data_IF_361444212486
#
_entry.id   IF_361444212486
#
_cell.length_a   1.000
_cell.length_b   1.000
_cell.length_c   1.000
_cell.angle_alpha   90.00
_cell.angle_beta   90.00
_cell.angle_gamma   90.00
#
_symmetry.space_group_name_H-M   'P 1'
#
loop_
_entity.id
_entity.type
_entity.pdbx_description
1 polymer ?
#
# COMPACT_ATOMS: atom_id res chain seq x y z
N UNK A 1 87.67 -16.68 3.03
CA UNK A 1 87.99 -17.09 1.91
C UNK A 1 86.98 -16.89 0.76
N UNK A 2 86.70 -16.42 -0.03
CA UNK A 2 86.78 -16.52 -1.98
C UNK A 2 86.89 -15.60 -2.29
N UNK A 3 87.69 -15.52 -3.34
CA UNK A 3 88.04 -14.50 -4.31
C UNK A 3 87.16 -14.32 -5.18
N UNK A 4 86.77 -12.87 -5.51
CA UNK A 4 86.32 -12.40 -7.13
C UNK A 4 87.29 -11.85 -7.59
N UNK A 5 88.44 -11.90 -7.76
CA UNK A 5 88.93 -10.75 -8.37
C UNK A 5 87.98 -10.70 -9.67
N UNK A 6 87.63 -9.76 -10.25
CA UNK A 6 86.76 -9.19 -10.97
C UNK A 6 87.93 -8.73 -11.73
N UNK A 7 88.22 -10.40 -12.62
CA UNK A 7 88.87 -10.02 -14.06
C UNK A 7 88.90 -9.19 -14.85
N UNK A 8 89.63 -8.03 -15.21
CA UNK A 8 89.63 -7.16 -16.13
C UNK A 8 89.78 -7.69 -17.35
N UNK A 9 89.05 -8.75 -17.98
CA UNK A 9 88.98 -9.26 -19.58
C UNK A 9 88.95 -7.90 -20.12
N UNK A 10 90.09 -7.57 -20.63
CA UNK A 10 90.59 -6.28 -21.73
C UNK A 10 90.36 -7.53 -22.79
N UNK A 11 89.36 -7.77 -22.79
CA UNK A 11 89.43 -8.30 -24.37
C UNK A 11 88.83 -7.19 -25.45
N UNK A 12 90.08 -7.26 -26.27
CA UNK A 12 90.16 -6.23 -27.41
C UNK A 12 88.84 -6.43 -28.32
N UNK A 13 87.24 -6.52 -27.76
CA UNK A 13 86.19 -6.60 -29.21
C UNK A 13 85.90 -5.12 -29.42
N UNK A 14 86.57 -4.82 -30.46
CA UNK A 14 85.85 -4.35 -32.27
C UNK A 14 84.88 -3.37 -31.63
N UNK A 15 85.10 -2.32 -31.11
CA UNK A 15 84.22 -0.94 -31.21
C UNK A 15 85.28 0.41 -30.64
N UNK A 16 86.27 0.16 -29.47
CA UNK A 16 87.17 1.23 -29.06
C UNK A 16 88.66 1.14 -28.69
N UNK A 17 88.79 0.24 -29.98
CA UNK A 17 90.27 0.06 -29.87
C UNK A 17 91.39 1.03 -30.49
N UNK A 18 92.77 1.75 -30.08
CA UNK A 18 93.27 2.84 -31.18
C UNK A 18 93.77 2.07 -32.82
N UNK A 19 93.99 2.74 -33.27
CA UNK A 19 94.16 2.33 -35.09
C UNK A 19 95.89 2.64 -34.76
N UNK A 20 96.56 1.26 -35.52
CA UNK A 20 97.90 0.81 -35.56
C UNK A 20 98.38 1.79 -36.72
N UNK A 21 99.46 3.04 -36.88
CA UNK A 21 99.61 3.74 -37.82
C UNK A 21 100.96 3.22 -38.25
N UNK A 22 101.32 3.06 -39.63
CA UNK A 22 103.00 1.77 -39.97
C UNK A 22 104.00 2.63 -38.87
N UNK A 23 104.36 3.19 -38.02
CA UNK A 23 105.50 3.25 -36.94
C UNK A 23 104.46 3.69 -35.58
N UNK A 24 103.44 3.08 -35.10
CA UNK A 24 102.62 3.43 -33.92
C UNK A 24 101.24 4.26 -33.44
N UNK A 25 100.79 4.80 -32.48
CA UNK A 25 100.00 5.07 -32.17
C UNK A 25 99.63 6.48 -32.52
N UNK A 26 98.51 6.75 -33.30
CA UNK A 26 98.09 8.17 -33.23
C UNK A 26 98.01 8.82 -32.29
N UNK A 27 98.70 10.20 -31.50
CA UNK A 27 98.75 10.50 -30.47
C UNK A 27 97.62 11.43 -30.67
N UNK A 28 96.84 11.90 -31.39
CA UNK A 28 95.37 12.61 -31.17
C UNK A 28 94.44 11.64 -30.41
N UNK A 29 94.40 9.93 -31.13
CA UNK A 29 93.50 9.40 -30.67
C UNK A 29 93.69 8.83 -29.29
N UNK A 30 94.89 8.23 -28.43
CA UNK A 30 95.52 8.67 -27.99
C UNK A 30 95.20 9.14 -26.42
N UNK A 31 95.68 10.78 -26.86
CA UNK A 31 94.98 12.03 -26.11
C UNK A 31 93.54 11.91 -25.99
N UNK A 32 92.88 11.71 -27.04
CA UNK A 32 91.03 11.79 -26.51
C UNK A 32 90.59 10.66 -26.18
N UNK A 33 90.97 9.71 -26.47
CA UNK A 33 90.77 8.22 -25.47
C UNK A 33 91.11 8.72 -24.09
N UNK A 34 92.42 8.85 -23.48
CA UNK A 34 93.03 8.89 -22.08
C UNK A 34 92.03 10.44 -21.78
N UNK A 35 91.69 11.47 -22.53
CA UNK A 35 90.76 12.60 -21.96
C UNK A 35 88.93 11.69 -21.30
N UNK A 36 88.45 10.77 -22.55
CA UNK A 36 87.55 10.12 -22.26
C UNK A 36 87.57 9.38 -20.96
N UNK A 37 88.46 8.51 -20.97
CA UNK A 37 88.86 7.84 -19.71
C UNK A 37 88.73 8.64 -18.47
N UNK A 38 90.17 9.44 -18.28
CA UNK A 38 89.60 10.30 -17.17
C UNK A 38 88.60 11.33 -16.52
N UNK A 39 87.94 11.69 -17.78
CA UNK A 39 86.34 11.99 -17.57
C UNK A 39 85.33 10.56 -16.98
N UNK A 40 85.74 9.56 -17.94
CA UNK A 40 84.67 8.25 -16.75
C UNK A 40 85.23 8.06 -15.25
N UNK A 41 86.55 7.89 -14.78
CA UNK A 41 87.15 7.83 -13.57
C UNK A 41 86.96 8.79 -12.92
N UNK A 42 86.49 9.71 -13.02
CA UNK A 42 86.29 11.21 -12.21
C UNK A 42 84.61 11.52 -12.23
N UNK A 43 83.78 10.83 -13.15
CA UNK A 43 82.26 10.55 -13.12
C UNK A 43 82.32 9.08 -12.05
N UNK A 44 83.09 7.90 -12.35
CA UNK A 44 82.71 6.85 -11.48
C UNK A 44 83.40 7.21 -9.85
N UNK A 45 84.10 8.24 -9.61
CA UNK A 45 84.89 8.64 -8.23
C UNK A 45 83.50 9.52 -7.82
N UNK A 46 82.58 10.14 -8.65
CA UNK A 46 81.98 10.83 -7.72
C UNK A 46 80.53 10.00 -8.06
N UNK A 47 80.22 9.27 -8.39
CA UNK A 47 79.30 8.03 -8.04
C UNK A 47 79.40 7.40 -6.92
N UNK A 48 80.65 7.28 -6.58
CA UNK A 48 81.02 6.37 -5.64
C UNK A 48 80.97 7.50 -4.43
N UNK A 49 81.55 8.43 -4.42
CA UNK A 49 81.50 9.59 -3.55
C UNK A 49 79.72 9.70 -2.64
N UNK A 50 79.14 9.17 -3.82
CA UNK A 50 77.65 9.73 -3.42
C UNK A 50 77.15 8.36 -3.20
N UNK A 51 77.28 7.52 -3.33
CA UNK A 51 76.87 6.08 -2.79
C UNK A 51 77.41 5.91 -1.65
N UNK A 52 78.90 6.08 -1.04
CA UNK A 52 78.89 5.98 0.56
C UNK A 52 78.17 7.19 1.08
N UNK A 53 77.87 8.54 1.01
CA UNK A 53 77.33 9.36 1.71
C UNK A 53 75.57 8.80 2.00
N UNK A 54 75.11 8.11 1.03
CA UNK A 54 73.74 7.61 1.23
C UNK A 54 73.85 6.16 1.89
N UNK A 55 74.69 5.16 2.29
CA UNK A 55 75.12 4.78 3.21
C UNK A 55 75.23 5.19 4.22
N UNK A 56 76.27 5.77 4.64
CA UNK A 56 75.78 6.28 5.94
C UNK A 56 74.86 7.02 6.56
N UNK A 57 74.03 7.95 5.47
CA UNK A 57 72.78 8.09 6.10
C UNK A 57 72.03 7.32 6.48
N UNK A 58 71.76 6.27 5.37
CA UNK A 58 70.68 5.46 5.81
C UNK A 58 71.46 3.91 7.08
N UNK A 59 72.42 4.15 7.37
CA UNK A 59 73.33 3.63 8.62
C UNK A 59 72.72 4.51 9.85
N UNK A 60 72.84 6.12 9.49
CA UNK A 60 72.99 6.96 10.86
C UNK A 60 71.31 6.93 11.02
N UNK A 61 70.38 6.55 10.14
CA UNK A 61 68.85 6.35 10.05
C UNK A 61 68.45 4.99 10.96
N UNK A 62 69.03 3.94 10.64
CA UNK A 62 69.05 2.70 11.13
C UNK A 62 69.44 2.71 12.82
N UNK A 63 70.42 3.51 13.06
CA UNK A 63 70.88 3.41 14.52
C UNK A 63 69.67 4.36 14.98
N UNK A 64 69.48 5.13 14.68
CA UNK A 64 68.06 6.51 15.15
C UNK A 64 67.18 5.52 15.14
N UNK A 65 66.71 4.13 14.34
CA UNK A 65 65.44 3.79 14.79
C UNK A 65 66.06 2.85 16.03
N UNK A 66 66.88 2.19 15.15
CA UNK A 66 67.05 0.97 16.97
C UNK A 66 66.70 1.77 17.64
N UNK A 67 67.43 2.96 18.09
CA UNK A 67 67.46 3.47 19.15
C UNK A 67 66.53 3.60 19.87
N UNK A 68 65.66 4.75 18.45
CA UNK A 68 63.75 4.64 19.23
C UNK A 68 63.14 3.12 19.15
N UNK A 69 63.78 2.45 18.88
CA UNK A 69 62.92 1.11 19.12
C UNK A 69 62.65 0.05 20.83
N UNK A 70 64.50 0.62 21.18
CA UNK A 70 64.69 0.32 22.14
C UNK A 70 64.49 0.96 23.70
N UNK A 71 63.96 2.44 23.04
CA UNK A 71 63.38 3.37 23.81
C UNK A 71 61.94 3.19 23.83
N UNK A 72 60.90 3.05 22.64
CA UNK A 72 59.56 2.70 22.54
C UNK A 72 59.51 1.15 22.71
N UNK A 73 60.49 0.03 23.49
CA UNK A 73 59.82 -0.82 24.66
C UNK A 73 59.43 -0.38 25.63
N UNK A 74 57.96 0.17 25.56
CA UNK A 74 57.19 0.72 26.43
C UNK A 74 57.18 -0.99 26.77
N UNK A 75 57.50 -1.76 28.40
CA UNK A 75 57.44 -2.22 29.24
C UNK A 75 56.50 -3.54 28.45
N UNK A 76 56.66 -4.49 28.28
CA UNK A 76 56.27 -5.61 27.69
C UNK A 76 54.75 -5.86 28.67
N UNK A 77 54.73 -5.28 29.62
CA UNK A 77 53.76 -4.85 30.85
C UNK A 77 52.26 -4.21 30.34
N UNK A 78 53.02 -3.35 29.66
CA UNK A 78 51.59 -2.21 29.40
C UNK A 78 51.46 -2.41 28.03
N UNK A 79 52.06 -3.27 26.94
CA UNK A 79 51.05 -3.85 25.85
C UNK A 79 50.20 -5.19 26.58
N UNK A 80 50.76 -6.03 27.57
CA UNK A 80 49.96 -7.35 27.86
C UNK A 80 48.54 -6.73 28.88
N UNK A 81 48.64 -5.61 29.41
CA UNK A 81 47.59 -4.84 30.13
C UNK A 81 45.98 -4.19 29.34
N UNK A 82 46.92 -3.54 28.51
CA UNK A 82 45.96 -3.20 27.07
C UNK A 82 45.07 -3.80 26.64
N UNK A 83 46.28 -5.46 26.35
CA UNK A 83 45.43 -6.34 25.90
C UNK A 83 44.29 -7.13 26.59
N UNK A 84 44.19 -7.33 27.79
CA UNK A 84 43.74 -7.53 29.10
C UNK A 84 42.32 -6.60 29.41
N UNK A 85 42.41 -5.44 28.97
CA UNK A 85 41.53 -4.57 28.79
C UNK A 85 40.60 -4.69 27.52
N UNK A 86 41.30 -4.53 26.36
CA UNK A 86 40.62 -5.07 25.54
C UNK A 86 39.89 -6.45 25.14
N UNK A 87 40.13 -7.28 25.94
CA UNK A 87 39.14 -8.51 26.03
C UNK A 87 38.73 -8.18 27.24
N UNK A 88 38.39 -7.33 27.77
CA UNK A 88 37.12 -7.17 29.11
C UNK A 88 36.40 -6.25 28.63
N UNK A 89 36.68 -5.30 27.78
CA UNK A 89 35.90 -4.75 26.85
C UNK A 89 35.24 -5.08 25.82
N UNK A 90 35.37 -6.02 25.20
CA UNK A 90 35.09 -6.98 24.23
C UNK A 90 34.13 -8.30 25.04
N UNK A 91 34.02 -9.08 25.98
CA UNK A 91 33.31 -9.74 26.95
C UNK A 91 32.25 -8.67 27.15
N UNK A 92 32.51 -7.62 27.86
CA UNK A 92 31.32 -6.45 28.27
C UNK A 92 30.60 -6.21 27.34
N UNK A 93 30.85 -5.87 26.07
CA UNK A 93 30.35 -5.54 24.86
C UNK A 93 29.43 -6.95 24.59
N UNK A 94 29.79 -7.78 24.27
CA UNK A 94 29.36 -9.01 24.50
C UNK A 94 28.38 -9.28 25.35
N UNK A 95 28.32 -9.18 26.23
CA UNK A 95 27.25 -9.37 27.22
C UNK A 95 25.93 -8.40 27.10
N UNK A 96 26.43 -6.83 27.10
CA UNK A 96 25.64 -5.96 26.95
C UNK A 96 24.88 -6.19 25.46
N UNK A 97 25.62 -6.66 24.88
CA UNK A 97 24.55 -6.97 22.63
C UNK A 97 23.59 -8.32 23.16
N UNK A 98 24.08 -8.68 24.00
CA UNK A 98 23.16 -9.78 24.47
C UNK A 98 22.15 -9.08 24.65
N UNK A 99 22.34 -8.90 26.14
CA UNK A 99 21.14 -8.48 26.78
C UNK A 99 20.35 -7.13 26.08
N UNK A 100 20.76 -6.51 25.17
CA UNK A 100 19.91 -5.28 24.28
C UNK A 100 18.94 -6.74 23.32
N UNK A 101 20.00 -7.86 22.81
CA UNK A 101 19.23 -8.56 21.50
C UNK A 101 17.63 -9.08 22.58
N UNK A 102 18.05 -9.67 23.74
CA UNK A 102 16.95 -10.46 24.79
C UNK A 102 15.68 -8.80 24.96
N UNK A 103 16.23 -7.85 25.32
CA UNK A 103 15.25 -7.41 25.66
C UNK A 103 14.89 -6.34 24.15
N UNK A 104 15.24 -6.33 23.13
CA UNK A 104 14.35 -6.05 21.98
C UNK A 104 13.21 -7.10 21.39
N UNK A 105 13.77 -8.43 21.55
CA UNK A 105 12.99 -9.55 21.62
C UNK A 105 11.89 -9.85 22.25
N UNK A 106 12.31 -9.94 23.98
CA UNK A 106 11.00 -9.18 24.47
C UNK A 106 9.85 -8.29 24.03
N UNK A 107 10.18 -7.34 23.51
CA UNK A 107 9.32 -5.94 23.12
C UNK A 107 9.04 -6.03 21.87
N UNK A 108 9.64 -6.76 21.08
CA UNK A 108 8.66 -7.18 19.75
C UNK A 108 8.25 -7.86 19.60
N UNK A 109 7.76 -9.40 20.78
CA UNK A 109 7.17 -9.78 21.28
C UNK A 109 5.95 -9.48 22.05
N UNK A 110 6.21 -8.58 23.03
CA UNK A 110 5.63 -7.22 23.59
C UNK A 110 4.87 -6.37 22.45
N UNK A 111 4.78 -6.27 21.57
CA UNK A 111 4.57 -5.12 20.53
C UNK A 111 3.26 -5.90 19.46
N UNK A 112 4.20 -7.04 19.57
CA UNK A 112 2.90 -8.42 18.35
C UNK A 112 2.21 -8.48 18.75
N UNK A 113 1.73 -9.34 20.57
CA UNK A 113 1.15 -9.64 21.40
C UNK A 113 0.03 -8.43 21.39
N UNK A 114 0.36 -7.27 21.62
CA UNK A 114 -0.25 -6.43 22.19
C UNK A 114 -1.27 -5.70 20.58
N UNK A 115 -0.85 -5.97 19.33
CA UNK A 115 -0.97 -5.94 17.96
C UNK A 115 -1.86 -6.78 17.72
N UNK A 116 -2.10 -8.38 18.24
CA UNK A 116 -2.82 -9.20 17.53
C UNK A 116 -3.92 -9.17 18.63
N UNK A 117 -4.05 -8.43 19.77
CA UNK A 117 -4.88 -8.28 20.55
C UNK A 117 -6.03 -7.15 19.98
N UNK A 118 -5.36 -5.90 19.42
CA UNK A 118 -6.12 -5.11 18.97
C UNK A 118 -6.89 -5.31 17.89
N UNK A 119 -6.12 -6.17 17.27
CA UNK A 119 -6.72 -6.97 15.80
C UNK A 119 -7.87 -7.75 16.15
N UNK A 120 -7.68 -8.37 17.00
CA UNK A 120 -8.87 -9.30 17.64
C UNK A 120 -10.04 -8.90 17.92
N UNK A 121 -9.68 -7.74 18.78
CA UNK A 121 -10.61 -6.53 19.16
C UNK A 121 -11.53 -5.82 18.32
N UNK A 122 -11.03 -5.12 17.50
CA UNK A 122 -10.99 -4.42 16.21
C UNK A 122 -12.38 -5.86 15.50
N UNK A 123 -11.87 -6.32 15.14
CA UNK A 123 -12.46 -7.81 14.68
C UNK A 123 -14.01 -7.71 15.42
N UNK A 124 -13.79 -8.10 16.74
CA UNK A 124 -14.79 -8.24 17.31
C UNK A 124 -15.73 -7.25 16.78
N UNK A 125 -15.62 -6.18 17.48
CA UNK A 125 -16.11 -4.64 17.53
C UNK A 125 -16.97 -4.74 16.22
N UNK A 126 -16.05 -5.03 14.53
CA UNK A 126 -16.82 -5.05 13.49
C UNK A 126 -17.59 -6.03 13.46
N UNK A 127 -18.05 -7.01 13.83
CA UNK A 127 -18.63 -8.35 13.91
C UNK A 127 -19.97 -8.48 14.41
N UNK A 128 -19.79 -7.59 16.05
CA UNK A 128 -20.98 -6.67 16.62
C UNK A 128 -21.59 -5.34 15.83
N UNK A 129 -20.83 -4.82 15.49
CA UNK A 129 -21.33 -3.46 14.40
C UNK A 129 -22.16 -4.44 13.33
N UNK A 130 -21.76 -5.33 12.57
CA UNK A 130 -22.40 -5.60 11.43
C UNK A 130 -23.72 -6.37 11.75
N UNK A 131 -23.85 -7.23 12.95
CA UNK A 131 -25.37 -7.31 13.65
C UNK A 131 -26.08 -6.30 13.74
N UNK A 132 -25.58 -5.64 14.61
CA UNK A 132 -26.81 -4.24 15.16
C UNK A 132 -27.17 -3.68 13.46
N UNK A 133 -26.20 -3.72 12.87
CA UNK A 133 -26.90 -2.94 11.57
C UNK A 133 -27.62 -3.72 10.89
N UNK A 134 -27.35 -5.02 10.59
CA UNK A 134 -28.29 -6.17 10.39
C UNK A 134 -29.61 -6.29 10.96
N UNK A 135 -29.26 -6.42 12.27
CA UNK A 135 -31.12 -6.28 13.35
C UNK A 135 -31.64 -4.70 13.00
N UNK A 136 -30.89 -3.81 13.12
CA UNK A 136 -31.59 -2.13 12.77
C UNK A 136 -32.07 -2.32 11.14
N UNK A 137 -31.56 -2.50 10.15
CA UNK A 137 -32.50 -2.73 8.87
C UNK A 137 -32.76 -3.78 8.66
N UNK A 138 -33.22 -4.93 9.17
CA UNK A 138 -34.05 -6.18 9.42
C UNK A 138 -35.65 -5.50 9.94
N UNK A 139 -35.30 -4.59 11.15
CA UNK A 139 -36.50 -4.10 12.02
C UNK A 139 -37.09 -2.69 11.10
N UNK A 140 -36.32 -2.02 10.48
CA UNK A 140 -36.71 -0.79 9.61
C UNK A 140 -37.49 -1.17 8.65
N UNK A 141 -36.76 -2.58 7.88
CA UNK A 141 -37.89 -3.33 6.67
C UNK A 141 -38.93 -4.07 7.21
N UNK A 142 -39.30 -4.25 8.60
CA UNK A 142 -40.35 -5.06 9.23
C UNK A 142 -41.58 -3.47 9.27
N UNK A 143 -40.90 -2.50 9.57
CA UNK A 143 -41.66 -1.25 9.98
C UNK A 143 -42.18 -0.85 8.69
N UNK A 144 -41.13 -0.46 7.62
CA UNK A 144 -41.81 0.04 6.39
C UNK A 144 -42.91 -0.99 5.82
N UNK A 145 -42.74 -2.39 6.08
CA UNK A 145 -43.56 -3.12 5.77
C UNK A 145 -44.77 -3.25 6.56
N UNK A 146 -45.04 -3.27 7.24
CA UNK A 146 -46.39 -2.68 7.93
C UNK A 146 -47.31 -1.42 7.62
N UNK A 147 -45.85 -0.63 7.57
CA UNK A 147 -46.85 0.95 7.06
C UNK A 147 -47.28 0.59 5.93
N UNK A 148 -46.84 -0.11 4.69
CA UNK A 148 -47.30 -0.11 3.35
C UNK A 148 -48.49 -1.38 3.04
N UNK A 149 -48.46 -2.01 4.49
CA UNK A 149 -49.27 -2.93 4.65
C UNK A 149 -50.76 -2.33 5.14
N UNK A 150 -50.79 -1.32 5.61
CA UNK A 150 -51.51 -0.36 6.61
C UNK A 150 -52.41 0.46 5.61
N UNK A 151 -51.19 1.67 5.04
CA UNK A 151 -51.96 1.76 3.79
C UNK A 151 -52.45 1.34 2.45
N UNK A 152 -52.26 -0.04 2.69
CA UNK A 152 -52.90 -1.20 1.23
C UNK A 152 -54.41 -1.41 2.08
N UNK A 153 -54.19 -1.88 3.32
CA UNK A 153 -55.24 -2.37 4.06
C UNK A 153 -56.46 -0.74 4.37
N UNK A 154 -56.16 0.15 4.13
CA UNK A 154 -57.06 2.04 4.29
C UNK A 154 -57.36 1.78 2.98
N UNK A 155 -56.62 1.73 2.10
CA UNK A 155 -57.04 2.12 0.29
C UNK A 155 -58.15 0.78 0.28
N UNK A 156 -57.93 -0.62 0.19
CA UNK A 156 -59.07 -1.40 0.06
C UNK A 156 -60.26 -1.40 1.01
N UNK A 157 -59.98 -1.18 2.27
CA UNK A 157 -61.78 -0.27 2.62
C UNK A 157 -62.40 0.68 2.63
N UNK A 158 -61.10 1.68 1.96
CA UNK A 158 -62.32 3.07 1.14
C UNK A 158 -62.53 2.74 0.03
N UNK A 159 -61.97 1.39 -0.98
CA UNK A 159 -62.78 1.12 -2.41
C UNK A 159 -63.85 0.13 -1.88
N UNK A 160 -63.73 -0.70 -0.62
CA UNK A 160 -64.76 -1.48 -0.55
C UNK A 160 -66.21 -0.45 0.36
N UNK A 161 -66.30 0.77 0.79
CA UNK A 161 -67.02 1.25 1.20
C UNK A 161 -67.69 2.34 0.01
N UNK A 162 -67.07 2.79 -0.96
CA UNK A 162 -67.36 2.95 -2.27
C UNK A 162 -68.24 2.22 -3.43
N UNK A 163 -67.75 1.33 -3.07
CA UNK A 163 -68.50 -0.06 -3.90
C UNK A 163 -69.82 -0.10 -3.38
N UNK A 164 -69.40 -0.65 -2.07
CA UNK A 164 -70.99 -0.73 -1.21
C UNK A 164 -72.11 0.20 -1.33
N UNK A 165 -71.74 1.87 -1.08
CA UNK A 165 -71.91 2.79 -1.55
C UNK A 165 -72.94 3.01 -2.61
N UNK A 166 -72.41 2.42 -3.92
CA UNK A 166 -72.64 2.34 -5.42
C UNK A 166 -73.59 1.45 -5.45
N UNK A 167 -73.24 0.16 -5.05
CA UNK A 167 -74.33 -0.51 -4.79
C UNK A 167 -75.45 -0.48 -4.14
N UNK A 168 -75.81 0.37 -2.80
CA UNK A 168 -76.65 0.87 -1.90
C UNK A 168 -77.74 1.75 -3.26
N UNK A 169 -77.16 2.50 -3.83
CA UNK A 169 -77.52 4.25 -4.83
C UNK A 169 -77.81 3.22 -5.74
N UNK A 170 -77.33 2.09 -6.38
CA UNK A 170 -78.00 1.65 -7.68
C UNK A 170 -79.48 0.60 -6.79
N UNK A 171 -79.31 -0.11 -5.61
CA UNK A 171 -80.50 -0.68 -5.03
C UNK A 171 -81.59 0.21 -4.81
N UNK A 172 -81.27 1.53 -4.49
CA UNK A 172 -82.37 2.97 -4.00
C UNK A 172 -83.21 3.10 -5.46
N UNK A 173 -82.25 3.32 -6.69
CA UNK A 173 -82.56 4.00 -7.82
C UNK A 173 -83.20 3.01 -8.07
N UNK A 174 -82.77 1.32 -8.26
CA UNK A 174 -84.07 0.69 -9.13
C UNK A 174 -85.08 0.44 -8.03
N UNK A 175 -85.29 0.32 -6.89
CA UNK A 175 -86.41 0.20 -5.99
C UNK A 175 -87.01 2.04 -6.40
N UNK A 176 -86.51 2.89 -6.47
CA UNK A 176 -87.74 4.06 -6.79
C UNK A 176 -88.40 4.03 -8.39
N UNK A 177 -87.63 3.44 -9.40
CA UNK A 177 -87.81 3.37 -10.46
C UNK A 177 -88.79 2.20 -10.74
N UNK A 178 -89.10 0.72 -9.94
CA UNK A 178 -90.03 -0.09 -9.58
C UNK A 178 -91.34 0.59 -9.40
N UNK A 179 -91.05 1.74 -7.50
CA UNK A 179 -92.14 2.18 -7.47
C UNK A 179 -92.91 3.04 -8.35
N UNK A 180 -92.11 3.78 -8.90
CA UNK A 180 -92.73 5.11 -9.79
C UNK A 180 -93.46 4.18 -11.33
N UNK A 181 -93.31 2.83 -11.42
CA UNK A 181 -93.87 2.34 -12.55
C UNK A 181 -94.95 1.94 -12.01
N UNK A 182 -94.93 0.99 -10.88
CA UNK A 182 -96.15 0.91 -10.11
C UNK A 182 -97.29 1.85 -9.67
N UNK A 183 -96.97 2.96 -9.71
CA UNK A 183 -97.66 4.06 -9.39
C UNK A 183 -97.98 4.12 -10.67
N UNK A 184 -97.45 4.32 -11.77
CA UNK A 184 -98.26 4.85 -12.71
C UNK A 184 -99.10 3.64 -13.28
N UNK A 185 -98.85 2.32 -13.39
CA UNK A 185 -99.76 1.48 -12.80
C UNK A 185 -101.17 1.41 -12.94
N UNK A 186 -100.85 1.94 -11.47
CA UNK A 186 -102.29 1.92 -10.52
C UNK A 186 -103.13 2.80 -11.03
N UNK A 187 -102.44 4.21 -11.37
CA UNK A 187 -103.45 5.43 -11.84
C UNK A 187 -103.94 4.82 -13.02
N UNK A 188 -103.01 4.26 -14.00
CA UNK A 188 -103.68 3.69 -15.22
C UNK A 188 -104.86 3.15 -14.99
N UNK A 189 -104.88 2.20 -14.15
CA UNK A 189 -106.11 1.10 -13.80
C UNK A 189 -107.12 2.05 -13.31
N UNK A 190 -107.06 2.68 -12.44
CA UNK A 190 -108.00 3.75 -11.88
C UNK A 190 -108.89 4.82 -13.11
N UNK A 191 -107.79 5.03 -13.63
CA UNK A 191 -108.44 6.17 -14.87
C UNK A 191 -109.59 5.09 -15.85
N UNK A 192 -109.05 3.67 -16.52
CA UNK A 192 -109.61 2.93 -17.04
C UNK A 192 -111.04 2.58 -16.27
N UNK A 193 -110.94 2.46 -14.97
CA UNK A 193 -112.05 1.99 -13.87
C UNK A 193 -113.11 3.23 -14.25
N UNK A 194 -112.74 4.52 -13.72
CA UNK A 194 -113.72 5.41 -14.19
C UNK A 194 -113.75 5.87 -15.76
N UNK A 195 -113.10 5.34 -16.64
CA UNK A 195 -113.42 6.06 -17.85
C UNK A 195 -114.57 5.03 -18.74
N UNK A 196 -114.73 3.00 -17.84
CA UNK A 196 -115.66 2.39 -17.48
C UNK A 196 -117.14 2.72 -17.19
N UNK A 197 -116.77 3.64 -15.97
CA UNK A 197 -118.04 4.10 -15.09
C UNK A 197 -118.88 4.79 -15.84
N UNK A 198 -118.17 6.02 -16.17
CA UNK A 198 -118.46 6.99 -17.01
C UNK A 198 -119.25 6.36 -18.53
N UNK A 199 -118.59 5.49 -19.17
CA UNK A 199 -119.24 5.03 -20.34
C UNK A 199 -120.49 4.18 -19.74
N UNK A 200 -120.88 3.12 -19.07
CA UNK A 200 -121.89 2.75 -18.38
C UNK A 200 -122.83 3.63 -18.06
N UNK A 201 -122.25 5.06 -17.14
CA UNK A 201 -123.40 6.00 -16.66
C UNK A 201 -124.07 6.48 -17.82
N UNK A 202 -123.19 6.94 -19.01
CA UNK A 202 -123.75 7.00 -20.27
C UNK A 202 -124.70 6.28 -21.33
N UNK A 203 -124.60 5.09 -20.88
CA UNK A 203 -125.10 4.04 -21.53
C UNK A 203 -126.70 3.70 -21.09
N UNK A 204 -126.45 4.37 -19.32
CA UNK A 204 -127.77 4.14 -18.69
C UNK A 204 -128.69 5.28 -18.86
N UNK A 205 -127.67 6.63 -19.41
CA UNK A 205 -128.66 7.74 -19.25
C UNK A 205 -129.25 8.05 -21.39
N UNK A 206 -128.75 7.68 -21.87
CA UNK A 206 -129.20 6.81 -23.10
C UNK A 206 -130.31 6.33 -23.29
N UNK A 207 -130.23 5.21 -22.47
CA UNK A 207 -131.54 4.03 -21.97
C UNK A 207 -132.72 4.86 -21.50
N UNK A 208 -132.13 5.72 -20.19
CA UNK A 208 -133.40 6.17 -19.78
C UNK A 208 -133.66 7.53 -20.75
N UNK A 209 -132.93 8.08 -21.59
CA UNK A 209 -133.23 9.51 -22.56
C UNK A 209 -134.55 8.62 -23.80
N UNK A 210 -133.88 7.34 -23.91
CA UNK A 210 -135.09 6.32 -25.32
C UNK A 210 -136.15 6.31 -24.76
N UNK A 211 -136.19 5.85 -23.02
CA UNK A 211 -137.76 5.41 -22.82
C UNK A 211 -138.21 6.60 -22.51
N UNK A 212 -137.96 7.71 -22.55
CA UNK A 212 -138.63 9.17 -22.69
C UNK A 212 -138.51 9.45 -23.37
N UNK A 213 -138.51 9.03 -24.71
CA UNK A 213 -138.72 9.40 -25.81
C UNK A 213 -139.74 8.57 -26.29
N UNK A 214 -140.57 7.31 -26.02
CA UNK A 214 -141.40 6.65 -25.79
C UNK A 214 -143.09 6.54 -25.31
N UNK A 215 -143.04 7.50 -24.28
CA UNK A 215 -143.79 8.16 -23.67
C UNK A 215 -144.70 9.06 -24.46
#
# INVERSE_FOLDING_TARGET
MSAVAGEIELSPSSSNGFELSLRGYHRAQVDRYLATLQMRLTTAETELAAARYREQQLSGRAERLGAQLEQCRCGDESSKAVGGRIQRIIELAEEEAGALRAEAQHDLESARAGAEAMLADARRHAEDAMRDFQSALAQRRAEEARVEANRRAQWDARRQRQREAAENLLATTRAVGTDSVQVTRRLLDALIAEHTKLLAEVETAEKAMADLSSA
#
